data_IF_704446867478
#
_entry.id   IF_704446867478
#
_cell.length_a   1.000
_cell.length_b   1.000
_cell.length_c   1.000
_cell.angle_alpha   90.00
_cell.angle_beta   90.00
_cell.angle_gamma   90.00
#
_symmetry.space_group_name_H-M   'P 1'
#
loop_
_entity.id
_entity.type
_entity.pdbx_description
1 polymer ?
#
# COMPACT_ATOMS: atom_id res chain seq x y z
N UNK A 1 20.27 5.84 18.85
CA UNK A 1 19.05 7.39 17.95
C UNK A 1 17.81 7.12 19.11
N UNK A 2 17.60 8.09 19.92
CA UNK A 2 16.14 7.81 19.96
C UNK A 2 15.34 8.91 19.47
N UNK A 3 14.15 9.00 18.76
CA UNK A 3 13.24 10.19 18.36
C UNK A 3 12.11 9.79 19.19
N UNK A 4 11.73 10.88 19.06
CA UNK A 4 10.14 11.96 19.98
C UNK A 4 9.27 11.91 18.93
N UNK A 5 7.69 11.66 18.79
CA UNK A 5 6.91 12.08 18.09
C UNK A 5 5.77 12.50 18.67
N UNK A 6 5.23 13.21 18.32
CA UNK A 6 3.72 13.96 19.00
C UNK A 6 2.96 14.36 17.89
N UNK A 7 1.28 13.69 18.14
CA UNK A 7 0.39 13.74 17.44
C UNK A 7 0.53 15.53 18.06
N UNK A 8 -0.35 16.48 17.13
CA UNK A 8 -0.37 18.03 17.58
C UNK A 8 -1.50 18.26 18.19
N UNK A 9 -2.32 17.57 18.35
CA UNK A 9 -3.53 17.51 19.94
C UNK A 9 -3.49 16.75 21.12
N UNK A 10 -2.20 16.18 21.36
CA UNK A 10 -1.96 15.64 22.21
C UNK A 10 -1.01 16.20 23.22
N UNK A 11 -0.66 16.41 24.73
CA UNK A 11 0.43 17.23 24.64
C UNK A 11 1.73 16.43 25.34
N UNK A 12 1.03 15.21 25.38
CA UNK A 12 2.26 14.36 25.61
C UNK A 12 2.60 13.56 24.73
N UNK A 13 4.03 13.16 24.65
CA UNK A 13 4.51 12.14 23.15
C UNK A 13 3.75 10.97 22.74
N UNK A 14 3.41 11.21 21.74
CA UNK A 14 2.53 9.61 21.31
C UNK A 14 2.94 8.38 20.91
N UNK A 15 4.38 8.56 20.81
CA UNK A 15 4.88 7.78 20.56
C UNK A 15 6.58 8.16 20.66
N UNK A 16 7.38 6.59 20.77
CA UNK A 16 8.79 7.06 20.99
C UNK A 16 9.27 5.78 20.13
N UNK A 17 10.11 5.79 19.34
CA UNK A 17 11.41 5.39 18.20
C UNK A 17 12.25 5.57 18.60
N UNK A 18 13.17 3.99 19.00
CA UNK A 18 14.63 3.90 19.53
C UNK A 18 15.00 2.85 18.56
N UNK A 19 16.35 3.01 17.91
CA UNK A 19 17.26 2.69 17.12
C UNK A 19 18.57 2.01 18.39
N UNK A 20 18.60 1.15 18.26
CA UNK A 20 19.93 0.79 18.74
C UNK A 20 20.70 -0.67 17.62
N UNK A 21 21.98 0.06 17.18
CA UNK A 21 22.79 -1.05 16.35
C UNK A 21 23.96 -1.48 17.44
N UNK A 22 23.85 -3.41 17.49
CA UNK A 22 24.66 -4.07 18.32
C UNK A 22 25.59 -4.49 16.94
N UNK A 23 26.74 -4.33 17.26
CA UNK A 23 27.91 -5.09 16.53
C UNK A 23 27.57 -6.58 17.40
N UNK A 24 28.33 -7.83 16.88
CA UNK A 24 27.98 -8.94 16.46
C UNK A 24 29.52 -9.08 17.29
N UNK A 25 29.98 -9.96 18.53
CA UNK A 25 31.05 -10.26 18.68
C UNK A 25 31.45 -11.22 17.88
N UNK A 26 32.68 -10.85 16.64
CA UNK A 26 32.74 -11.23 15.61
C UNK A 26 33.50 -12.85 16.28
N UNK A 27 33.74 -13.74 15.03
CA UNK A 27 33.45 -14.79 14.56
C UNK A 27 35.00 -14.94 14.67
N UNK A 28 36.16 -15.87 14.52
CA UNK A 28 37.47 -16.02 14.30
C UNK A 28 37.93 -15.55 12.93
N UNK A 29 37.30 -15.42 12.59
CA UNK A 29 37.25 -15.08 11.13
C UNK A 29 37.20 -13.67 9.94
N UNK A 30 37.29 -12.73 11.36
CA UNK A 30 36.52 -11.53 11.40
C UNK A 30 35.75 -11.17 10.57
N UNK A 31 34.65 -11.71 9.99
CA UNK A 31 33.26 -11.28 9.13
C UNK A 31 32.67 -10.59 10.50
N UNK A 32 31.99 -9.34 10.47
CA UNK A 32 31.11 -8.75 11.21
C UNK A 32 29.72 -8.31 10.59
N UNK A 33 28.68 -9.61 11.15
CA UNK A 33 27.26 -9.39 11.38
C UNK A 33 26.89 -8.17 12.46
N UNK A 34 25.75 -7.03 11.78
CA UNK A 34 25.21 -6.04 12.35
C UNK A 34 24.41 -6.09 12.51
N UNK A 35 23.04 -6.50 13.83
CA UNK A 35 21.64 -5.90 13.87
C UNK A 35 21.65 -4.70 14.21
N UNK A 36 20.09 -4.39 13.68
CA UNK A 36 19.60 -3.20 13.59
C UNK A 36 18.18 -3.66 14.38
N UNK A 37 18.14 -3.49 16.01
CA UNK A 37 17.18 -3.58 16.86
C UNK A 37 16.31 -1.96 16.56
N UNK A 38 15.01 -2.23 16.01
CA UNK A 38 14.32 -1.00 16.30
C UNK A 38 13.37 -1.14 17.13
N UNK A 39 12.99 -0.49 18.09
CA UNK A 39 12.43 -0.71 19.31
C UNK A 39 10.77 0.84 18.67
N UNK A 40 9.48 0.26 18.59
CA UNK A 40 8.57 1.45 18.64
C UNK A 40 7.88 0.97 19.46
N UNK A 41 7.38 2.00 20.10
CA UNK A 41 6.53 2.17 21.58
C UNK A 41 5.73 3.33 21.29
N UNK A 42 4.03 2.95 21.36
CA UNK A 42 3.16 3.93 21.28
C UNK A 42 2.55 4.36 22.46
N UNK A 43 1.81 5.31 23.51
CA UNK A 43 1.62 5.85 24.86
C UNK A 43 0.16 6.43 24.13
N UNK A 44 -0.99 5.99 24.63
CA UNK A 44 -2.13 6.26 24.73
C UNK A 44 -2.57 6.66 26.01
N UNK A 45 -3.15 8.07 25.95
CA UNK A 45 -3.63 8.29 27.14
C UNK A 45 -4.69 7.57 27.97
N UNK A 46 -4.38 7.49 29.14
CA UNK A 46 -5.24 6.33 30.00
C UNK A 46 -6.37 7.54 30.31
N UNK A 47 -7.63 6.84 30.32
CA UNK A 47 -8.92 7.75 30.52
C UNK A 47 -8.87 7.95 31.77
N UNK A 48 -9.80 8.94 32.89
CA UNK A 48 -9.48 8.67 34.49
C UNK A 48 -10.35 7.43 35.25
N UNK A 49 -10.79 6.42 34.45
CA UNK A 49 -10.80 5.11 35.18
C UNK A 49 -9.93 4.27 35.08
N UNK A 50 -9.06 3.92 34.25
CA UNK A 50 -7.74 3.57 34.04
C UNK A 50 -6.71 3.94 35.03
N UNK A 51 -6.72 5.15 34.96
CA UNK A 51 -5.62 6.26 35.93
C UNK A 51 -5.77 5.87 37.16
N UNK A 52 -7.35 5.78 37.23
CA UNK A 52 -7.65 5.21 39.02
C UNK A 52 -7.58 3.98 39.52
N UNK A 53 -6.97 2.99 38.60
CA UNK A 53 -6.63 1.27 38.71
C UNK A 53 -5.35 1.45 39.40
N UNK A 54 -4.19 2.21 39.84
CA UNK A 54 -2.83 2.16 40.11
C UNK A 54 -2.08 2.01 38.65
N UNK A 55 -1.27 1.91 38.68
CA UNK A 55 0.34 0.84 37.95
C UNK A 55 0.24 -0.14 38.40
N UNK A 56 -0.19 -1.28 37.82
CA UNK A 56 0.38 -2.41 37.60
C UNK A 56 1.51 -3.00 36.51
N UNK A 57 2.37 -2.87 36.61
CA UNK A 57 3.55 -3.54 35.62
C UNK A 57 3.51 -4.85 36.13
N UNK A 58 2.43 -5.57 35.44
CA UNK A 58 3.04 -7.25 35.56
C UNK A 58 3.44 -7.96 34.18
N UNK A 59 4.57 -7.95 34.23
CA UNK A 59 4.97 -8.63 32.61
C UNK A 59 4.72 -10.30 32.40
N UNK A 60 3.99 -10.54 31.73
CA UNK A 60 3.47 -12.00 31.75
C UNK A 60 4.43 -12.90 30.67
N UNK A 61 5.22 -13.74 30.89
CA UNK A 61 5.62 -14.80 29.85
C UNK A 61 5.07 -16.12 29.92
N UNK A 62 4.59 -16.34 28.81
CA UNK A 62 4.16 -17.41 28.64
C UNK A 62 5.56 -18.42 29.31
N UNK A 63 5.06 -19.13 30.56
CA UNK A 63 5.91 -20.40 30.90
C UNK A 63 6.05 -21.75 30.03
N UNK A 64 5.21 -21.63 29.41
CA UNK A 64 4.14 -22.87 28.27
C UNK A 64 5.12 -23.47 27.28
N UNK A 65 6.31 -23.00 27.17
CA UNK A 65 7.26 -22.86 25.67
C UNK A 65 6.76 -22.77 24.54
N UNK A 66 5.28 -22.39 24.56
CA UNK A 66 4.79 -22.47 23.11
C UNK A 66 5.20 -21.25 22.72
N UNK A 67 5.70 -21.10 21.12
CA UNK A 67 5.98 -19.94 20.59
C UNK A 67 4.54 -18.94 20.08
N UNK A 68 5.68 -17.86 20.32
CA UNK A 68 4.65 -16.49 20.39
C UNK A 68 3.61 -16.29 19.51
N UNK A 69 3.92 -17.38 18.05
CA UNK A 69 2.91 -17.23 17.11
C UNK A 69 1.81 -18.35 17.94
N UNK A 70 1.89 -19.16 18.59
CA UNK A 70 0.61 -20.37 19.00
C UNK A 70 0.23 -19.75 20.07
N UNK A 71 1.13 -18.87 20.77
CA UNK A 71 -0.01 -17.68 22.08
C UNK A 71 -0.71 -16.75 21.58
N UNK A 72 -0.36 -15.76 20.38
CA UNK A 72 -1.49 -14.64 19.39
C UNK A 72 -2.06 -15.64 19.21
N UNK A 73 -2.18 -17.03 18.37
CA UNK A 73 -3.22 -17.57 17.38
C UNK A 73 -4.24 -18.24 18.92
N UNK A 74 -3.94 -18.46 20.40
CA UNK A 74 -4.65 -18.61 21.18
C UNK A 74 -5.39 -17.75 21.66
N UNK A 75 -4.97 -16.25 21.90
CA UNK A 75 -5.43 -15.11 22.09
C UNK A 75 -6.54 -14.67 21.07
N UNK A 76 -6.38 -14.93 19.83
CA UNK A 76 -7.39 -14.54 18.62
C UNK A 76 -8.66 -15.66 18.57
N UNK A 77 -8.25 -16.83 19.32
CA UNK A 77 -9.36 -18.33 19.54
C UNK A 77 -10.26 -17.47 20.59
N UNK A 78 -9.49 -17.08 22.09
CA UNK A 78 -10.53 -16.76 23.00
C UNK A 78 -11.60 -15.53 22.81
N UNK A 79 -10.52 -14.70 22.21
CA UNK A 79 -11.27 -13.47 21.61
C UNK A 79 -13.24 -13.63 20.55
N UNK A 80 -12.77 -15.05 19.65
CA UNK A 80 -13.88 -15.18 19.15
C UNK A 80 -14.92 -15.96 19.76
N UNK A 81 -14.53 -16.79 21.03
CA UNK A 81 -15.28 -17.38 21.85
C UNK A 81 -16.05 -16.64 22.97
N UNK A 82 -15.80 -15.00 23.19
CA UNK A 82 -16.50 -13.83 24.02
C UNK A 82 -17.49 -13.41 23.20
N UNK A 83 -17.17 -13.61 21.40
CA UNK A 83 -18.15 -12.47 20.29
C UNK A 83 -19.67 -13.71 20.10
N UNK A 84 -19.19 -15.04 20.31
CA UNK A 84 -20.18 -15.93 20.36
C UNK A 84 -21.23 -15.58 21.49
N UNK A 85 -21.17 -15.14 22.29
CA UNK A 85 -22.22 -14.53 23.52
C UNK A 85 -22.93 -13.30 23.24
N UNK A 86 -22.87 -12.66 22.31
CA UNK A 86 -22.97 -11.43 22.19
C UNK A 86 -24.35 -11.06 20.56
N UNK A 87 -24.52 -12.30 20.11
CA UNK A 87 -25.71 -12.55 19.21
C UNK A 87 -25.82 -11.54 17.99
N UNK A 88 -24.89 -11.65 17.44
CA UNK A 88 -24.62 -11.22 16.34
C UNK A 88 -24.57 -11.83 14.77
N UNK A 89 -25.59 -12.43 14.68
CA UNK A 89 -25.75 -12.97 13.12
C UNK A 89 -26.18 -12.14 12.12
N UNK A 90 -25.45 -11.35 11.17
CA UNK A 90 -25.94 -10.57 10.26
C UNK A 90 -25.64 -12.40 8.89
N UNK A 91 -27.10 -12.23 8.11
CA UNK A 91 -27.16 -13.01 7.36
C UNK A 91 -26.86 -12.59 5.57
N UNK A 92 -25.78 -13.18 5.13
CA UNK A 92 -24.69 -12.47 4.19
C UNK A 92 -25.84 -13.44 2.91
N UNK A 93 -26.22 -12.60 2.48
CA UNK A 93 -26.78 -13.34 0.73
C UNK A 93 -25.58 -13.24 -0.30
N UNK A 94 -24.82 -14.13 -0.62
CA UNK A 94 -24.02 -14.61 -1.06
C UNK A 94 -25.07 -14.32 -2.76
N UNK A 95 -25.08 -13.24 -3.60
CA UNK A 95 -25.16 -13.38 -4.63
C UNK A 95 -24.25 -14.02 -5.57
N UNK A 96 -24.52 -15.14 -6.68
CA UNK A 96 -23.60 -15.15 -7.30
C UNK A 96 -23.03 -14.30 -8.01
N UNK A 97 -21.91 -13.57 -8.20
CA UNK A 97 -21.28 -12.61 -8.90
C UNK A 97 -20.62 -13.39 -10.18
N UNK A 98 -21.02 -13.54 -10.93
CA UNK A 98 -21.10 -13.60 -12.84
C UNK A 98 -19.34 -13.56 -12.80
N UNK A 99 -18.89 -14.39 -12.64
CA UNK A 99 -17.19 -13.73 -12.95
C UNK A 99 -17.21 -13.87 -14.29
N UNK A 100 -16.91 -12.62 -14.75
CA UNK A 100 -16.56 -11.94 -16.06
C UNK A 100 -15.10 -12.81 -16.12
N UNK A 101 -15.10 -13.56 -17.15
CA UNK A 101 -13.64 -13.60 -17.18
C UNK A 101 -12.60 -13.13 -17.31
N UNK A 102 -12.11 -12.88 -16.21
CA UNK A 102 -10.69 -12.21 -16.31
C UNK A 102 -9.55 -12.26 -17.48
N UNK A 103 -9.16 -11.48 -17.92
CA UNK A 103 -7.82 -11.93 -18.97
C UNK A 103 -6.88 -12.51 -18.41
N UNK A 104 -6.14 -13.12 -19.53
CA UNK A 104 -4.90 -13.63 -18.74
C UNK A 104 -4.05 -12.86 -18.11
N UNK A 105 -3.95 -11.47 -18.49
CA UNK A 105 -2.91 -10.64 -17.76
C UNK A 105 -3.66 -10.36 -16.31
N UNK A 106 -5.30 -9.97 -16.10
CA UNK A 106 -5.21 -9.77 -14.36
C UNK A 106 -5.02 -10.86 -13.84
N UNK A 107 -5.08 -12.31 -14.21
CA UNK A 107 -4.70 -13.54 -13.74
C UNK A 107 -3.22 -13.33 -13.41
N UNK A 108 -2.06 -12.94 -14.28
CA UNK A 108 -0.99 -12.98 -13.95
C UNK A 108 -0.42 -12.04 -12.98
N UNK A 109 -1.17 -10.91 -12.94
CA UNK A 109 -0.76 -9.93 -11.83
C UNK A 109 -1.36 -10.06 -10.28
N UNK A 110 -2.55 -10.48 -10.71
CA UNK A 110 -3.13 -11.16 -9.42
C UNK A 110 -1.89 -12.29 -8.34
N UNK A 111 -1.60 -13.11 -9.26
CA UNK A 111 -0.57 -14.42 -8.99
C UNK A 111 0.62 -13.58 -8.42
N UNK A 112 1.39 -12.33 -8.90
CA UNK A 112 2.23 -11.83 -8.56
C UNK A 112 1.84 -10.99 -7.01
N UNK A 113 0.56 -10.15 -6.91
CA UNK A 113 0.72 -9.77 -5.95
C UNK A 113 -0.07 -10.52 -4.82
N UNK A 114 -0.55 -11.64 -4.57
CA UNK A 114 -0.41 -12.57 -3.68
C UNK A 114 1.14 -13.16 -3.16
N UNK A 115 2.19 -12.91 -4.16
CA UNK A 115 3.35 -13.13 -3.59
C UNK A 115 4.22 -12.25 -2.82
N UNK A 116 3.61 -10.67 -3.24
CA UNK A 116 4.46 -9.69 -2.70
C UNK A 116 4.00 -9.83 -0.91
N UNK A 117 4.88 -9.13 -0.40
CA UNK A 117 4.70 -8.85 0.68
C UNK A 117 3.72 -7.98 1.40
N UNK A 118 3.01 -8.16 2.24
CA UNK A 118 2.01 -7.34 2.56
C UNK A 118 1.63 -7.40 4.01
N UNK A 119 0.44 -6.35 4.21
CA UNK A 119 -0.09 -5.69 5.70
C UNK A 119 -0.86 -7.14 6.42
N UNK A 120 -0.23 -7.90 7.41
CA UNK A 120 -1.16 -8.94 8.05
C UNK A 120 -2.73 -8.73 8.01
N UNK A 121 -3.40 -9.67 7.51
CA UNK A 121 -4.75 -9.51 7.43
C UNK A 121 -5.38 -8.97 6.51
N UNK A 122 -5.07 -8.07 5.61
CA UNK A 122 -5.28 -7.47 4.48
C UNK A 122 -5.74 -8.52 3.34
N UNK A 123 -6.95 -8.06 2.89
CA UNK A 123 -8.05 -8.77 1.71
C UNK A 123 -7.81 -7.93 0.60
N UNK A 124 -7.92 -9.08 -0.48
CA UNK A 124 -7.69 -8.37 -1.66
C UNK A 124 -9.03 -8.73 -2.56
N UNK A 125 -9.33 -7.37 -2.57
CA UNK A 125 -10.96 -7.48 -3.23
C UNK A 125 -11.54 -6.40 -4.32
N UNK A 126 -12.04 -6.46 -5.22
CA UNK A 126 -12.91 -5.54 -6.24
C UNK A 126 -13.17 -4.11 -5.13
N UNK A 127 -13.17 -3.59 -6.40
CA UNK A 127 -14.13 -2.34 -5.96
C UNK A 127 -15.73 -2.09 -6.00
N UNK A 128 -16.15 -2.08 -5.35
CA UNK A 128 -17.81 -2.19 -5.00
C UNK A 128 -18.31 -0.87 -6.46
N UNK A 129 -19.36 -1.29 -6.93
CA UNK A 129 -19.50 -0.77 -8.31
C UNK A 129 -20.14 0.90 -8.12
N UNK A 130 -20.55 1.11 -6.53
CA UNK A 130 -20.79 2.61 -6.31
C UNK A 130 -20.22 3.70 -6.27
N UNK A 131 -18.61 2.54 -5.75
CA UNK A 131 -17.30 3.41 -5.68
C UNK A 131 -16.59 3.71 -6.96
N UNK A 132 -16.76 2.79 -7.87
CA UNK A 132 -16.47 3.02 -9.43
C UNK A 132 -17.37 4.18 -10.29
N UNK A 133 -18.66 4.43 -9.67
CA UNK A 133 -19.77 5.26 -9.89
C UNK A 133 -18.95 6.33 -9.80
N UNK A 134 -18.78 6.68 -7.92
CA UNK A 134 -18.16 7.39 -7.35
C UNK A 134 -17.22 8.64 -7.84
N UNK A 135 -15.98 7.14 -8.40
CA UNK A 135 -15.14 7.58 -8.43
C UNK A 135 -15.33 8.35 -10.34
N UNK A 136 -16.03 7.74 -11.14
CA UNK A 136 -16.38 8.60 -12.17
C UNK A 136 -16.81 9.67 -12.34
N UNK A 137 -17.40 10.45 -11.03
CA UNK A 137 -18.48 11.13 -10.89
C UNK A 137 -16.83 12.41 -10.33
N UNK A 138 -16.05 12.33 -9.19
CA UNK A 138 -15.20 13.04 -8.57
C UNK A 138 -13.96 12.92 -9.99
N UNK A 139 -13.64 12.68 -11.06
CA UNK A 139 -13.58 12.95 -12.06
C UNK A 139 -14.05 13.59 -13.42
N UNK A 140 -15.32 13.34 -13.16
CA UNK A 140 -15.93 14.20 -14.27
C UNK A 140 -15.89 13.55 -15.59
N UNK A 141 -15.33 12.00 -15.59
CA UNK A 141 -15.39 11.49 -16.80
C UNK A 141 -15.12 10.15 -17.40
N UNK A 142 -15.25 9.51 -17.74
CA UNK A 142 -14.46 8.06 -17.75
C UNK A 142 -13.41 7.20 -17.46
N UNK A 143 -13.42 6.11 -16.36
CA UNK A 143 -12.52 5.52 -16.07
C UNK A 143 -11.29 4.86 -17.19
N UNK A 144 -10.08 4.86 -16.92
CA UNK A 144 -9.20 4.14 -17.85
C UNK A 144 -9.55 3.18 -18.34
N UNK A 145 -9.58 1.85 -18.98
CA UNK A 145 -10.49 0.49 -19.47
C UNK A 145 -9.43 0.02 -18.01
N UNK A 146 -7.85 -0.18 -18.50
CA UNK A 146 -7.12 -0.68 -17.57
C UNK A 146 -7.42 -0.67 -15.99
N UNK A 147 -7.85 0.65 -15.56
CA UNK A 147 -7.77 0.79 -14.18
C UNK A 147 -8.95 0.34 -13.75
N UNK A 148 -10.35 0.71 -14.41
CA UNK A 148 -11.77 -0.35 -14.06
C UNK A 148 -11.20 -1.53 -14.39
N UNK A 149 -10.76 -1.94 -14.71
CA UNK A 149 -10.34 -3.90 -14.94
C UNK A 149 -9.49 -3.99 -13.69
N UNK A 150 -8.38 -3.57 -13.57
CA UNK A 150 -7.48 -3.59 -12.31
C UNK A 150 -8.45 -3.30 -10.35
N UNK A 151 -9.22 -1.81 -10.87
CA UNK A 151 -9.82 -1.69 -9.53
C UNK A 151 -11.48 -2.73 -9.40
N UNK A 152 -11.85 -3.75 -10.25
CA UNK A 152 -12.72 -4.78 -10.32
C UNK A 152 -12.21 -6.09 -9.22
N UNK A 153 -11.18 -6.30 -9.46
CA UNK A 153 -10.44 -6.88 -8.78
C UNK A 153 -9.41 -6.87 -7.83
N UNK A 154 -9.32 -5.88 -7.56
CA UNK A 154 -8.51 -4.94 -6.54
C UNK A 154 -8.45 -3.52 -6.14
N UNK A 155 -8.94 -3.32 -4.86
CA UNK A 155 -9.62 -1.89 -4.85
C UNK A 155 -8.39 -1.34 -3.29
N UNK A 156 -7.23 -1.35 -4.14
CA UNK A 156 -6.10 -1.04 -3.38
C UNK A 156 -5.66 -1.67 -2.25
N UNK A 157 -4.33 -1.61 -2.42
CA UNK A 157 -3.74 -2.83 -1.63
C UNK A 157 -2.00 -1.86 -0.64
N UNK A 158 -1.84 -2.10 0.29
CA UNK A 158 -0.75 -1.62 0.77
C UNK A 158 0.71 -2.17 -0.12
N UNK A 159 0.37 -3.00 -1.12
CA UNK A 159 1.73 -3.33 -1.71
C UNK A 159 2.63 -2.49 -2.29
N UNK A 160 3.94 -2.47 -2.26
CA UNK A 160 4.67 -1.54 -2.96
C UNK A 160 5.08 -0.12 -1.63
N UNK A 161 6.00 0.66 -1.94
CA UNK A 161 6.67 1.66 -0.43
C UNK A 161 5.32 2.69 -0.40
N UNK A 162 4.68 3.23 -0.94
CA UNK A 162 3.55 4.04 -0.64
C UNK A 162 1.63 3.05 -1.02
N UNK A 163 1.91 1.97 -1.29
CA UNK A 163 0.82 1.47 -2.02
C UNK A 163 0.27 1.45 -3.50
N UNK A 164 -0.84 0.64 -3.38
CA UNK A 164 -1.62 0.86 -5.00
C UNK A 164 -2.96 1.67 -4.43
N UNK A 165 -3.29 2.66 -5.16
CA UNK A 165 -4.79 3.30 -4.74
C UNK A 165 -5.70 2.62 -5.30
N UNK A 166 -7.07 2.44 -4.60
CA UNK A 166 -8.01 2.43 -4.76
C UNK A 166 -9.46 3.42 -4.37
N UNK A 167 -10.67 2.94 -4.59
CA UNK A 167 -11.49 3.84 -5.15
C UNK A 167 -12.43 3.43 -3.63
N UNK A 168 -13.12 4.76 -2.81
CA UNK A 168 -13.99 4.86 -1.84
C UNK A 168 -13.69 3.57 -0.92
N UNK A 169 -12.60 3.35 -0.20
CA UNK A 169 -12.08 3.04 0.48
C UNK A 169 -12.17 3.68 1.86
N UNK A 170 -11.88 2.85 2.95
CA UNK A 170 -11.74 3.60 4.32
C UNK A 170 -10.59 4.30 4.71
N UNK A 171 -9.03 3.52 4.05
CA UNK A 171 -8.33 3.68 4.24
C UNK A 171 -7.59 5.00 3.30
N UNK A 172 -7.37 6.33 3.89
CA UNK A 172 -7.38 7.60 3.39
C UNK A 172 -6.05 7.43 2.60
N UNK A 173 -5.02 6.59 3.16
CA UNK A 173 -3.55 6.93 2.68
C UNK A 173 -3.49 5.61 1.30
N UNK A 174 -4.32 5.23 0.70
CA UNK A 174 -4.84 4.23 -0.67
C UNK A 174 -6.04 5.06 -0.90
N UNK A 175 -6.61 5.76 -0.81
CA UNK A 175 -7.64 6.17 -1.82
C UNK A 175 -7.40 7.33 -2.63
N UNK A 176 -8.11 7.22 -3.38
CA UNK A 176 -7.80 8.16 -4.60
C UNK A 176 -8.10 9.41 -5.15
N UNK A 177 -9.56 9.05 -4.55
CA UNK A 177 -10.50 10.47 -3.78
C UNK A 177 -10.05 11.49 -3.30
N UNK A 178 -9.11 10.85 -2.10
CA UNK A 178 -8.62 11.71 -0.86
C UNK A 178 -6.93 12.17 -1.43
N UNK A 179 -6.11 11.73 -2.78
CA UNK A 179 -5.29 12.10 -2.82
C UNK A 179 -5.65 12.98 -4.20
N UNK A 180 -6.28 13.27 -4.97
CA UNK A 180 -7.13 14.06 -6.03
C UNK A 180 -7.55 15.36 -4.87
N UNK A 181 -7.94 14.90 -3.77
CA UNK A 181 -8.72 16.27 -2.72
C UNK A 181 -7.03 17.09 -2.57
N UNK A 182 -5.87 16.51 -2.48
CA UNK A 182 -5.06 16.87 -1.75
C UNK A 182 -4.15 17.90 -2.87
N UNK A 183 -4.40 17.45 -4.27
CA UNK A 183 -3.63 18.41 -5.30
C UNK A 183 -5.37 18.29 -6.60
N UNK A 184 -5.76 19.45 -6.18
CA UNK A 184 -7.38 19.28 -7.35
C UNK A 184 -6.91 19.73 -8.47
N UNK A 185 -6.06 20.16 -8.54
CA UNK A 185 -5.60 20.86 -10.40
C UNK A 185 -4.84 19.65 -11.18
N UNK A 186 -4.81 18.21 -10.19
CA UNK A 186 -4.64 17.19 -11.59
C UNK A 186 -5.96 16.58 -11.75
N UNK A 187 -6.99 17.04 -11.62
CA UNK A 187 -8.30 16.77 -12.54
C UNK A 187 -8.06 17.64 -13.50
N UNK A 188 -7.75 19.20 -13.66
CA UNK A 188 -7.47 19.75 -14.89
C UNK A 188 -6.42 19.52 -15.62
N UNK A 189 -5.64 18.59 -15.55
CA UNK A 189 -4.60 17.93 -16.21
C UNK A 189 -4.76 16.53 -16.84
N UNK A 190 -5.99 15.97 -16.06
CA UNK A 190 -6.53 14.79 -16.55
C UNK A 190 -5.67 13.49 -16.29
N UNK A 191 -5.24 14.04 -14.53
CA UNK A 191 -4.21 12.84 -14.13
C UNK A 191 -4.85 12.31 -13.24
N UNK A 192 -4.90 10.62 -13.22
CA UNK A 192 -4.99 9.98 -11.72
C UNK A 192 -3.71 9.21 -10.45
N UNK A 193 -3.94 9.87 -9.39
CA UNK A 193 -3.08 8.94 -8.65
C UNK A 193 -3.45 7.28 -8.89
N UNK A 194 -2.77 6.72 -8.70
CA UNK A 194 -2.72 5.12 -8.98
C UNK A 194 -1.90 4.46 -7.58
N UNK A 195 -1.22 5.18 -6.95
CA UNK A 195 0.00 4.49 -6.11
C UNK A 195 0.82 5.58 -5.73
N UNK A 196 1.86 5.53 -4.56
CA UNK A 196 2.97 6.05 -4.03
C UNK A 196 3.89 5.61 -4.05
N UNK A 197 5.38 6.39 -3.39
CA UNK A 197 6.86 6.31 -3.50
C UNK A 197 6.83 5.57 -1.89
N UNK A 198 5.69 6.18 -1.05
CA UNK A 198 5.84 6.53 0.59
C UNK A 198 6.69 7.64 0.85
N UNK A 199 7.08 8.78 0.43
CA UNK A 199 7.69 9.88 0.77
C UNK A 199 7.04 10.75 0.07
N UNK A 200 5.97 10.73 -0.39
CA UNK A 200 5.29 11.82 -0.73
C UNK A 200 4.73 12.62 -2.45
N UNK A 201 5.46 11.11 -3.46
CA UNK A 201 5.38 11.65 -4.45
C UNK A 201 5.08 10.23 -4.72
N UNK A 202 3.74 9.98 -6.47
CA UNK A 202 3.05 9.83 -6.81
C UNK A 202 3.05 9.08 -8.60
N UNK A 203 3.19 7.88 -8.31
CA UNK A 203 2.66 7.20 -9.41
C UNK A 203 1.26 7.61 -10.06
N UNK A 204 1.42 8.67 -11.50
CA UNK A 204 -0.05 9.17 -11.64
C UNK A 204 -0.13 8.43 -13.31
N UNK A 205 -1.48 7.87 -13.93
CA UNK A 205 -2.07 7.96 -15.28
C UNK A 205 -2.89 9.11 -15.52
N UNK A 206 -2.97 9.41 -17.32
CA UNK A 206 -3.81 10.22 -17.94
C UNK A 206 -4.99 9.89 -17.99
N UNK A 207 -5.86 10.33 -17.52
CA UNK A 207 -7.56 10.11 -17.72
C UNK A 207 -8.03 10.25 -19.12
N UNK A 208 -7.70 11.37 -19.43
CA UNK A 208 -8.57 11.89 -20.76
C UNK A 208 -7.01 12.14 -21.62
N UNK A 209 -7.26 12.73 -22.96
CA UNK A 209 -6.62 12.87 -24.45
C UNK A 209 -6.12 11.94 -25.35
N UNK A 210 -6.60 11.93 -26.59
CA UNK A 210 -7.00 11.27 -28.02
C UNK A 210 -6.88 10.03 -27.46
N UNK A 211 -7.87 9.25 -28.23
CA UNK A 211 -8.26 8.14 -28.86
C UNK A 211 -7.51 7.17 -28.49
N UNK A 212 -6.08 7.59 -29.25
CA UNK A 212 -4.44 6.51 -28.34
C UNK A 212 -4.23 6.18 -27.09
N UNK A 213 -4.59 4.68 -27.37
CA UNK A 213 -4.08 3.65 -26.53
C UNK A 213 -2.68 3.63 -26.89
N UNK A 214 -1.68 3.68 -25.76
CA UNK A 214 -1.65 3.58 -24.64
C UNK A 214 -1.61 4.23 -23.52
N UNK A 215 -2.13 4.43 -22.39
CA UNK A 215 -2.40 5.77 -21.18
C UNK A 215 -0.95 5.46 -19.98
N UNK A 216 0.32 5.99 -20.60
CA UNK A 216 1.46 5.63 -19.80
C UNK A 216 1.21 5.91 -18.48
N UNK A 217 1.85 5.09 -17.29
CA UNK A 217 2.20 5.58 -16.08
C UNK A 217 3.26 6.62 -15.74
N UNK A 218 3.35 7.58 -15.14
CA UNK A 218 4.34 8.39 -14.98
C UNK A 218 5.08 9.13 -13.63
N UNK A 219 5.90 9.20 -13.05
CA UNK A 219 6.23 9.58 -12.12
C UNK A 219 6.09 11.41 -11.79
N UNK A 220 5.75 11.85 -10.25
CA UNK A 220 5.55 12.98 -10.25
C UNK A 220 6.01 13.03 -8.66
N UNK A 221 7.44 14.09 -8.82
CA UNK A 221 8.28 14.60 -7.69
C UNK A 221 7.45 15.58 -6.94
N UNK A 222 6.39 15.41 -6.43
CA UNK A 222 5.39 17.02 -5.42
C UNK A 222 6.45 18.10 -5.14
N UNK A 223 7.67 17.59 -4.78
CA UNK A 223 8.26 19.02 -3.83
C UNK A 223 8.81 19.65 -4.98
N UNK A 224 9.54 18.85 -6.43
CA UNK A 224 9.88 19.39 -7.31
C UNK A 224 9.21 20.44 -8.47
N UNK A 225 8.37 19.44 -8.76
CA UNK A 225 6.93 19.92 -9.48
C UNK A 225 5.71 18.98 -9.58
N UNK A 226 4.89 19.40 -8.47
CA UNK A 226 3.57 18.70 -8.74
C UNK A 226 2.79 18.61 -10.01
N UNK A 227 3.28 19.38 -11.03
CA UNK A 227 2.05 19.93 -12.29
C UNK A 227 2.90 19.29 -13.66
N UNK A 228 4.19 18.67 -13.26
CA UNK A 228 4.97 18.04 -14.21
C UNK A 228 5.09 16.80 -13.88
N UNK A 229 5.05 15.39 -14.87
CA UNK A 229 5.88 14.37 -15.03
C UNK A 229 7.61 14.49 -14.77
N UNK A 230 7.68 14.09 -13.59
CA UNK A 230 9.41 13.70 -14.08
C UNK A 230 9.94 12.50 -14.37
N UNK A 231 9.27 11.83 -14.71
CA UNK A 231 9.63 10.75 -15.88
C UNK A 231 8.88 9.92 -16.46
N UNK A 232 8.35 8.51 -17.24
CA UNK A 232 7.86 7.90 -17.39
C UNK A 232 8.31 6.59 -17.29
N UNK A 233 7.34 5.57 -16.35
CA UNK A 233 7.50 4.74 -15.85
C UNK A 233 7.08 2.79 -16.00
N UNK A 234 6.15 3.33 -17.37
CA UNK A 234 5.73 2.07 -18.05
C UNK A 234 4.37 2.99 -19.11
N UNK A 235 4.72 1.67 -20.37
CA UNK A 235 3.89 2.39 -21.50
C UNK A 235 1.95 2.51 -20.71
N UNK A 236 1.54 1.33 -20.16
CA UNK A 236 0.44 1.38 -19.77
C UNK A 236 0.35 0.96 -18.04
N UNK A 237 -0.76 0.50 -17.56
CA UNK A 237 -1.10 0.19 -15.86
C UNK A 237 -0.85 -1.28 -15.98
N UNK A 238 -0.85 -2.38 -16.76
CA UNK A 238 -0.49 -3.50 -16.11
C UNK A 238 0.88 -3.57 -16.51
N UNK A 239 1.61 -3.07 -17.57
CA UNK A 239 3.29 -3.06 -16.91
C UNK A 239 3.95 -2.47 -15.91
N UNK A 240 3.66 -1.18 -15.50
CA UNK A 240 3.44 -0.64 -14.15
C UNK A 240 3.26 -1.73 -12.69
N UNK A 241 2.27 -1.70 -12.76
CA UNK A 241 1.57 -3.07 -11.84
C UNK A 241 2.73 -4.41 -12.43
N UNK A 242 3.34 -4.96 -12.92
CA UNK A 242 3.97 -6.42 -13.28
C UNK A 242 5.27 -5.58 -12.78
N UNK A 243 6.07 -5.00 -12.69
CA UNK A 243 6.98 -3.93 -12.43
C UNK A 243 6.89 -3.58 -11.32
N UNK A 244 6.43 -3.58 -10.89
CA UNK A 244 6.29 -2.93 -9.35
C UNK A 244 6.11 -4.36 -8.18
N UNK A 245 4.87 -4.99 -8.74
CA UNK A 245 4.95 -6.50 -8.11
C UNK A 245 6.32 -7.20 -7.98
N UNK A 246 6.91 -7.09 -9.25
CA UNK A 246 8.65 -7.85 -9.16
C UNK A 246 9.64 -6.94 -8.41
N UNK A 247 9.54 -5.58 -8.45
CA UNK A 247 10.28 -5.03 -7.57
C UNK A 247 10.13 -5.60 -6.26
N UNK A 248 8.82 -5.67 -5.50
CA UNK A 248 8.89 -5.87 -4.65
C UNK A 248 9.20 -7.23 -4.36
N UNK A 249 9.12 -8.02 -5.23
CA UNK A 249 9.59 -9.56 -5.18
C UNK A 249 11.41 -9.62 -5.34
N UNK A 250 11.90 -8.51 -5.50
CA UNK A 250 13.27 -8.42 -5.54
C UNK A 250 14.30 -8.42 -6.46
N UNK A 251 13.20 -8.20 -7.80
CA UNK A 251 13.82 -8.34 -9.05
C UNK A 251 13.93 -6.84 -9.34
N UNK A 252 15.56 -6.66 -9.54
CA UNK A 252 15.69 -5.55 -10.15
C UNK A 252 16.12 -4.96 -11.77
N UNK A 253 15.82 -3.75 -11.46
CA UNK A 253 15.92 -2.92 -13.07
C UNK A 253 14.92 -2.31 -13.34
N UNK A 254 13.41 -2.02 -12.45
CA UNK A 254 12.80 -0.80 -12.78
C UNK A 254 13.22 -0.11 -12.47
N UNK A 255 12.84 1.40 -12.37
CA UNK A 255 12.59 1.68 -13.42
C UNK A 255 13.86 2.35 -13.95
N UNK A 256 15.25 1.83 -13.39
CA UNK A 256 16.34 2.61 -14.42
C UNK A 256 16.95 1.60 -15.59
N UNK A 257 17.22 0.76 -15.53
CA UNK A 257 17.92 -0.35 -16.38
C UNK A 257 17.04 -0.49 -17.90
N UNK A 258 17.50 0.31 -18.80
CA UNK A 258 16.46 0.44 -19.74
C UNK A 258 16.73 -1.00 -20.57
N UNK A 259 17.51 -1.74 -20.31
CA UNK A 259 17.58 -3.30 -21.47
C UNK A 259 16.19 -4.39 -20.48
N UNK A 260 16.31 -4.09 -19.01
CA UNK A 260 15.67 -4.49 -18.48
C UNK A 260 14.07 -4.33 -19.03
N UNK A 261 13.08 -2.67 -18.56
CA UNK A 261 12.24 -2.24 -19.06
C UNK A 261 11.91 -2.58 -20.49
N UNK A 262 12.43 -2.05 -21.58
CA UNK A 262 12.59 -2.18 -22.49
C UNK A 262 12.46 -3.76 -23.15
N UNK A 263 12.90 -4.11 -22.55
CA UNK A 263 12.30 -5.67 -23.19
C UNK A 263 11.22 -6.68 -22.50
N UNK A 264 10.62 -6.24 -21.74
CA UNK A 264 9.22 -5.87 -20.91
C UNK A 264 8.35 -5.51 -21.43
N UNK A 265 8.67 -3.90 -21.76
CA UNK A 265 7.51 -3.63 -21.99
C UNK A 265 7.72 -2.27 -23.23
N UNK A 266 8.16 -3.31 -24.58
CA UNK A 266 8.74 -2.54 -25.51
C UNK A 266 8.31 -0.92 -26.27
N UNK A 267 7.09 -0.94 -25.94
CA UNK A 267 6.62 0.56 -26.09
C UNK A 267 6.57 1.62 -25.27
N UNK A 268 7.31 1.46 -24.37
CA UNK A 268 8.16 2.30 -23.62
C UNK A 268 9.12 3.23 -23.91
N UNK A 269 9.46 2.61 -25.66
CA UNK A 269 10.80 3.76 -26.10
C UNK A 269 9.99 4.58 -26.98
N UNK A 270 9.35 4.28 -27.41
CA UNK A 270 8.38 5.58 -27.84
C UNK A 270 8.46 7.10 -27.11
N UNK A 271 7.84 6.92 -25.79
CA UNK A 271 7.61 7.59 -25.10
C UNK A 271 9.05 8.82 -24.89
N UNK A 272 8.96 9.90 -24.19
CA UNK A 272 9.55 10.80 -23.98
C UNK A 272 10.48 10.94 -22.55
N UNK A 273 10.91 11.54 -22.18
CA UNK A 273 11.13 12.06 -20.63
C UNK A 273 11.59 10.45 -20.00
N UNK A 274 12.24 8.99 -20.23
CA UNK A 274 12.60 8.37 -19.66
C UNK A 274 13.63 8.59 -18.64
N UNK A 275 13.74 7.83 -17.54
CA UNK A 275 14.37 7.78 -16.33
C UNK A 275 15.89 7.46 -16.50
N UNK A 276 16.30 6.95 -17.67
CA UNK A 276 17.95 6.25 -18.55
C UNK A 276 17.98 7.11 -19.85
N UNK A 277 17.50 8.34 -19.79
CA UNK A 277 17.52 9.26 -20.79
C UNK A 277 17.90 10.57 -20.70
#
# INVERSE_FOLDING_TARGET
MIQYGKVGWCDDPTFSLSMVRQPEIGDSSGDHKHYVQVNFEFQYSLDDELKGMQSRAEWWFPESGDSLQAWLASVGRSARSRNAALGLQSACALSEVTMSQEGPRIKTLLALLYRVPRASGEVIEGAATEGLAELRHVLGGELPPQLTEWLQVCNGTTSGPGGIFGTGTDREHINIEFHIGLYPEWRGLNWMPIGGDGCGNYYMMATSGRESTPRPVFFVDVMDNWSKPSYFVASDLFHFLEFLFEKELGVEGWPFVRRYVEGKDPNISSLEMLPWR
#
